data_IF_060353413519
#
_entry.id   IF_060353413519
#
_cell.length_a   1.000
_cell.length_b   1.000
_cell.length_c   1.000
_cell.angle_alpha   90.00
_cell.angle_beta   90.00
_cell.angle_gamma   90.00
#
_symmetry.space_group_name_H-M   'P 1'
#
loop_
_entity.id
_entity.type
_entity.pdbx_description
1 polymer ?
#
# COMPACT_ATOMS: atom_id res chain seq x y z
N UNK A 1 12.01 11.21 5.61
CA UNK A 1 11.16 9.62 6.16
C UNK A 1 11.26 9.16 5.47
N UNK A 2 11.52 7.93 6.73
CA UNK A 2 11.95 6.79 6.32
C UNK A 2 11.59 6.05 4.79
N UNK A 3 11.52 5.53 3.83
CA UNK A 3 10.93 4.57 2.81
C UNK A 3 10.94 3.38 3.78
N UNK A 4 10.04 2.36 3.05
CA UNK A 4 9.50 0.56 3.24
C UNK A 4 10.71 0.16 3.15
N UNK A 5 12.19 0.82 1.96
CA UNK A 5 12.92 -0.09 1.76
C UNK A 5 14.27 0.09 3.36
N UNK A 6 14.20 1.36 3.51
CA UNK A 6 15.02 1.40 4.76
C UNK A 6 14.33 0.98 5.95
N UNK A 7 13.21 1.04 6.50
CA UNK A 7 12.46 0.48 7.56
C UNK A 7 12.67 -0.83 7.26
N UNK A 8 12.65 -1.69 6.13
CA UNK A 8 12.67 -2.84 5.98
C UNK A 8 14.43 -3.33 6.48
N UNK A 9 15.50 -2.51 6.21
CA UNK A 9 16.68 -3.12 6.40
C UNK A 9 16.83 -2.81 8.06
N UNK A 10 15.99 -1.48 8.42
CA UNK A 10 16.80 -1.71 9.67
C UNK A 10 16.12 -2.86 10.74
N UNK A 11 14.43 -3.42 10.13
CA UNK A 11 13.53 -4.22 11.07
C UNK A 11 14.23 -5.54 11.00
N UNK A 12 15.26 -6.15 9.36
CA UNK A 12 15.75 -6.90 9.33
C UNK A 12 17.14 -7.28 9.99
N UNK A 13 17.71 -6.19 10.13
CA UNK A 13 18.99 -5.73 11.00
C UNK A 13 18.60 -5.74 12.88
N UNK A 14 17.37 -5.89 13.05
CA UNK A 14 16.85 -5.75 14.70
C UNK A 14 17.19 -4.22 15.26
N UNK A 15 17.35 -3.43 14.33
CA UNK A 15 17.73 -1.76 14.68
C UNK A 15 16.52 -1.18 14.64
N UNK A 16 15.22 -1.59 14.60
CA UNK A 16 14.33 -0.89 14.30
C UNK A 16 13.15 -1.29 15.75
N UNK A 17 13.33 -0.15 16.56
CA UNK A 17 12.54 -0.17 17.68
C UNK A 17 10.76 -0.07 17.27
N UNK A 18 10.55 -1.14 16.89
CA UNK A 18 9.38 -1.79 16.99
C UNK A 18 7.81 -1.95 18.00
N UNK A 19 8.55 -1.19 19.34
CA UNK A 19 7.61 -1.17 20.23
C UNK A 19 7.65 0.30 20.78
N UNK A 20 8.20 1.01 20.39
CA UNK A 20 8.34 2.27 20.72
C UNK A 20 8.01 3.64 19.88
N UNK A 21 9.30 3.33 18.83
CA UNK A 21 9.55 4.61 17.55
C UNK A 21 8.16 4.11 16.46
N UNK A 22 8.55 2.76 16.05
CA UNK A 22 8.22 2.22 14.98
C UNK A 22 6.71 1.32 15.02
N UNK A 23 6.11 1.80 16.12
CA UNK A 23 5.14 0.80 16.72
C UNK A 23 3.53 0.44 15.70
N UNK A 24 3.46 -0.69 14.99
CA UNK A 24 2.33 -1.14 13.34
C UNK A 24 1.22 -0.54 13.82
N UNK A 25 1.21 -0.50 15.14
CA UNK A 25 -0.94 0.01 15.22
C UNK A 25 -0.63 1.63 15.72
N UNK A 26 0.67 2.00 16.01
CA UNK A 26 -0.01 3.61 16.61
C UNK A 26 1.39 4.51 15.78
N UNK A 27 2.13 3.68 15.13
CA UNK A 27 3.30 4.69 14.15
C UNK A 27 2.68 4.72 12.44
N UNK A 28 2.55 5.50 12.40
CA UNK A 28 1.70 6.05 10.61
C UNK A 28 2.69 6.53 9.59
N UNK A 29 2.51 5.56 8.33
CA UNK A 29 3.99 6.72 7.90
C UNK A 29 3.21 7.05 6.69
N UNK A 30 3.56 8.27 6.37
CA UNK A 30 2.71 8.76 4.66
C UNK A 30 4.09 8.21 3.81
N UNK A 31 3.09 8.57 2.44
CA UNK A 31 3.46 8.19 1.03
C UNK A 31 3.75 6.48 0.64
N UNK A 32 4.15 6.15 -0.30
CA UNK A 32 4.77 4.61 -0.77
C UNK A 32 6.07 4.28 -1.24
N UNK A 33 6.40 3.60 -1.80
CA UNK A 33 7.51 3.38 -2.33
C UNK A 33 7.86 2.28 -3.39
N UNK A 34 8.49 2.71 -4.51
CA UNK A 34 8.25 1.46 -5.57
C UNK A 34 9.83 0.57 -5.45
N UNK A 35 8.95 -0.53 -4.94
CA UNK A 35 10.29 -1.38 -4.27
C UNK A 35 11.20 -1.96 -5.57
N UNK A 36 10.45 -2.08 -6.22
CA UNK A 36 11.35 -2.44 -7.87
C UNK A 36 9.85 -2.18 -8.95
N UNK A 37 10.98 -1.66 -10.39
CA UNK A 37 10.30 -1.52 -11.33
C UNK A 37 8.70 -2.04 -11.38
N UNK A 38 7.58 -1.25 -11.35
CA UNK A 38 6.15 -1.92 -11.77
C UNK A 38 5.95 -2.12 -10.29
N UNK A 39 6.61 -1.98 -9.22
CA UNK A 39 6.02 -2.89 -7.57
C UNK A 39 5.66 -1.13 -7.02
N UNK A 40 4.40 -1.14 -6.17
CA UNK A 40 4.40 0.22 -5.43
C UNK A 40 4.20 -0.92 -3.93
N UNK A 41 4.51 -0.31 -2.99
CA UNK A 41 4.45 -1.07 -1.45
C UNK A 41 3.75 0.32 -0.65
N UNK A 42 2.54 -0.52 -0.33
CA UNK A 42 2.21 0.85 0.63
C UNK A 42 2.44 0.63 2.27
N UNK A 43 3.00 1.16 3.24
CA UNK A 43 3.21 1.16 4.70
C UNK A 43 1.82 1.16 5.22
N UNK A 44 1.39 0.27 6.06
CA UNK A 44 -0.14 0.70 6.83
C UNK A 44 0.32 -1.20 7.58
N UNK A 45 -0.45 -1.56 8.74
CA UNK A 45 -1.00 -2.38 9.42
C UNK A 45 -1.08 -3.60 8.52
N UNK A 46 -1.37 -4.32 7.65
CA UNK A 46 -1.32 -5.23 6.59
C UNK A 46 -0.28 -5.01 5.92
N UNK A 47 0.21 -4.06 5.50
CA UNK A 47 1.20 -3.53 4.42
C UNK A 47 -0.05 -4.17 2.92
N UNK A 48 0.22 -3.12 1.52
CA UNK A 48 -0.22 -4.03 0.45
C UNK A 48 0.21 -3.47 -0.58
N UNK A 49 0.18 -3.54 -1.82
CA UNK A 49 1.10 -3.58 -2.87
C UNK A 49 0.48 -3.12 -4.63
N UNK A 50 0.80 -2.20 -5.19
CA UNK A 50 0.13 -2.34 -6.71
C UNK A 50 0.93 -2.62 -7.28
N UNK A 51 0.86 -3.13 -8.64
CA UNK A 51 1.39 -4.06 -9.39
C UNK A 51 1.20 -3.39 -10.93
N UNK A 52 1.91 -2.72 -11.64
CA UNK A 52 1.84 -1.84 -13.09
C UNK A 52 2.14 -3.25 -13.66
N UNK A 53 0.68 -3.87 -14.50
CA UNK A 53 1.21 -4.97 -15.31
C UNK A 53 1.19 -4.53 -16.96
N UNK A 54 1.48 -3.52 -17.43
CA UNK A 54 1.35 -2.86 -18.52
C UNK A 54 0.04 -2.69 -19.31
N UNK A 55 -0.92 -3.38 -18.93
CA UNK A 55 -2.69 -3.38 -19.20
C UNK A 55 -3.70 -3.01 -18.12
N UNK A 56 -2.83 -2.17 -17.20
CA UNK A 56 -3.83 -1.82 -15.99
C UNK A 56 -2.72 -2.17 -14.13
N UNK A 57 -3.92 -2.08 -13.32
CA UNK A 57 -2.94 -2.27 -12.21
C UNK A 57 -3.85 -3.42 -11.59
N UNK A 58 -2.55 -3.87 -10.80
CA UNK A 58 -3.45 -5.06 -10.07
C UNK A 58 -3.07 -4.80 -8.77
N UNK A 59 -3.50 -4.88 -7.55
CA UNK A 59 -3.57 -4.98 -6.10
C UNK A 59 -3.37 -6.39 -5.20
N UNK A 60 -2.21 -6.51 -4.60
CA UNK A 60 -1.93 -7.67 -3.49
C UNK A 60 -2.66 -6.73 -2.38
N UNK A 61 -3.57 -7.40 -1.64
CA UNK A 61 -4.63 -6.43 -0.57
C UNK A 61 -5.01 -5.09 -1.22
N UNK A 62 -5.89 -4.84 -0.32
CA UNK A 62 -6.32 -3.10 -0.14
C UNK A 62 -6.17 -2.63 1.20
N UNK A 63 -5.35 -2.80 1.86
CA UNK A 63 -5.06 -2.05 3.58
C UNK A 63 -6.21 -2.05 4.33
N UNK A 64 -6.58 -1.06 5.11
CA UNK A 64 -7.14 -1.13 6.54
C UNK A 64 -8.43 0.13 5.94
N UNK A 65 -9.24 0.48 6.98
CA UNK A 65 -10.21 1.37 6.66
C UNK A 65 -9.36 3.02 6.50
N UNK A 66 -8.45 2.74 7.32
CA UNK A 66 -7.29 3.83 7.82
C UNK A 66 -6.41 4.36 6.35
N UNK A 67 -6.61 3.25 4.98
CA UNK A 67 -5.51 3.26 4.30
C UNK A 67 -6.38 4.05 2.94
N UNK A 68 -7.70 3.92 3.05
CA UNK A 68 -8.18 3.85 1.97
C UNK A 68 -8.08 5.32 0.97
N UNK A 69 -7.71 6.33 1.49
CA UNK A 69 -7.89 7.91 1.16
C UNK A 69 -6.26 8.05 0.90
N UNK A 70 -5.18 7.39 1.16
CA UNK A 70 -3.99 7.45 1.01
C UNK A 70 -3.29 6.24 0.18
N UNK A 71 -3.75 5.25 -0.11
CA UNK A 71 -3.88 4.03 -0.99
C UNK A 71 -4.23 4.43 -2.36
N UNK A 72 -5.17 5.00 -2.33
CA UNK A 72 -5.98 5.80 -3.99
C UNK A 72 -4.59 6.65 -4.41
N UNK A 73 -4.55 7.84 -3.74
CA UNK A 73 -3.85 9.13 -3.94
C UNK A 73 -2.46 8.47 -3.98
N UNK A 74 -1.58 7.88 -3.34
CA UNK A 74 -0.51 7.35 -3.92
C UNK A 74 -0.24 6.63 -4.93
N UNK A 75 -1.38 5.56 -4.98
CA UNK A 75 -1.56 4.66 -6.36
C UNK A 75 -1.54 5.50 -7.49
N UNK A 76 -2.67 6.34 -7.44
CA UNK A 76 -2.97 7.27 -8.52
C UNK A 76 -1.85 8.59 -8.94
N UNK A 77 -0.87 8.94 -7.75
CA UNK A 77 0.18 9.42 -8.22
C UNK A 77 1.12 8.69 -8.94
N UNK A 78 1.35 7.61 -8.56
CA UNK A 78 2.23 6.53 -9.21
C UNK A 78 1.56 6.78 -10.84
N UNK A 79 0.55 6.12 -11.12
CA UNK A 79 -0.05 5.59 -12.24
C UNK A 79 -1.37 6.53 -12.28
N UNK A 80 -1.49 7.77 -12.56
CA UNK A 80 -2.28 8.72 -13.00
C UNK A 80 -3.20 8.29 -13.95
N UNK A 81 -3.00 7.50 -15.10
CA UNK A 81 -3.63 7.36 -16.05
C UNK A 81 -4.32 5.86 -16.39
N UNK A 82 -3.80 4.87 -15.60
CA UNK A 82 -4.16 3.48 -14.88
C UNK A 82 -5.28 3.37 -14.32
N UNK A 83 -6.02 2.14 -14.85
CA UNK A 83 -7.47 1.64 -13.67
C UNK A 83 -6.69 0.32 -12.96
N UNK A 84 -7.45 0.37 -12.00
CA UNK A 84 -7.25 -1.04 -11.07
C UNK A 84 -8.16 -2.11 -12.18
N UNK A 85 -7.81 -3.15 -12.59
CA UNK A 85 -7.94 -3.96 -13.55
C UNK A 85 -8.85 -5.37 -12.10
N UNK A 86 -8.23 -5.58 -11.12
CA UNK A 86 -7.70 -6.52 -10.26
C UNK A 86 -7.39 -6.38 -9.09
N UNK A 87 -7.96 -6.90 -7.60
CA UNK A 87 -7.64 -6.64 -6.57
C UNK A 87 -7.26 -8.59 -5.98
N UNK A 88 -6.58 -8.82 -5.22
CA UNK A 88 -6.20 -10.25 -4.88
C UNK A 88 -5.87 -10.09 -3.36
N UNK A 89 -7.15 -10.34 -2.36
CA UNK A 89 -7.03 -10.73 -1.49
C UNK A 89 -6.22 -11.83 -0.66
N UNK A 90 -5.15 -11.73 -0.03
CA UNK A 90 -4.47 -12.50 0.58
C UNK A 90 -5.18 -13.67 1.71
N UNK A 91 -5.66 -13.15 2.94
CA UNK A 91 -6.64 -13.70 3.51
C UNK A 91 -7.92 -12.60 4.22
N UNK A 92 -8.44 -12.92 5.26
CA UNK A 92 -9.77 -12.18 5.23
C UNK A 92 -9.92 -11.25 6.48
N UNK A 93 -9.12 -10.51 7.06
CA UNK A 93 -8.70 -9.75 7.90
C UNK A 93 -8.88 -8.44 6.97
N UNK A 94 -9.20 -7.25 8.11
CA UNK A 94 -9.81 -6.07 7.96
C UNK A 94 -8.51 -5.35 7.59
N UNK A 95 -7.65 -5.68 7.68
CA UNK A 95 -6.40 -4.54 7.44
C UNK A 95 -5.81 -5.05 6.25
N UNK A 96 -7.15 -5.94 5.04
CA UNK A 96 -6.51 -6.28 3.46
C UNK A 96 -7.09 -5.97 2.62
N UNK A 97 -8.62 -5.17 3.15
CA UNK A 97 -9.95 -5.35 1.51
C UNK A 97 -10.49 -3.99 1.46
N UNK A 98 -9.91 -2.71 2.09
CA UNK A 98 -10.92 -1.81 1.95
C UNK A 98 -11.02 -1.13 0.86
N UNK A 99 -9.70 -0.47 0.54
CA UNK A 99 -9.32 0.52 -0.70
C UNK A 99 -9.94 0.47 -1.50
N UNK A 100 -10.50 -0.54 -2.41
CA UNK A 100 -11.17 -0.59 -3.59
C UNK A 100 -11.64 0.64 -3.89
N UNK A 101 -13.08 0.48 -2.77
CA UNK A 101 -14.56 1.57 -3.27
C UNK A 101 -13.98 2.62 -4.10
N UNK A 102 -12.63 3.12 -3.80
CA UNK A 102 -12.44 4.55 -4.69
C UNK A 102 -12.18 4.14 -6.19
N UNK A 103 -11.38 2.69 -5.94
CA UNK A 103 -10.92 3.37 -7.55
C UNK A 103 -11.97 2.28 -8.34
N UNK A 104 -13.10 1.93 -7.84
CA UNK A 104 -14.88 1.70 -8.21
C UNK A 104 -15.74 2.56 -8.49
N UNK A 105 -15.38 3.80 -7.66
CA UNK A 105 -15.88 5.25 -7.78
C UNK A 105 -15.18 6.12 -9.31
N UNK A 106 -14.30 5.77 -9.31
CA UNK A 106 -13.29 6.88 -10.72
C UNK A 106 -13.87 5.99 -11.92
N UNK A 107 -14.65 4.12 -11.92
CA UNK A 107 -15.00 3.77 -13.16
C UNK A 107 -16.70 4.04 -13.51
N UNK A 108 -17.20 5.24 -12.37
CA UNK A 108 -18.99 5.27 -12.78
C UNK A 108 -18.99 6.42 -13.73
N UNK A 109 -17.75 6.96 -13.61
CA UNK A 109 -17.96 8.44 -14.52
C UNK A 109 -17.77 8.18 -15.87
#
# INVERSE_FOLDING_TARGET
>A
MSDLKELSELAWKGLLDTKFEHHPVHTFYEGSTEIKPNILGMKGIGGFFAIDTGDGLVMIDAGSQLDIETGYEEIKKWRPKEYLKAAIFTHHHVDHVFAIQKFDEECKS
#
